data_IF_781105238070
#
_entry.id   IF_781105238070
#
_cell.length_a   1.000
_cell.length_b   1.000
_cell.length_c   1.000
_cell.angle_alpha   90.00
_cell.angle_beta   90.00
_cell.angle_gamma   90.00
#
_symmetry.space_group_name_H-M   'P 1'
#
loop_
_entity.id
_entity.type
_entity.pdbx_description
1 polymer ?
#
# COMPACT_ATOMS: atom_id res chain seq x y z
N UNK A 1 -68.27 21.49 -33.37
CA UNK A 1 -67.20 21.87 -34.23
C UNK A 1 -66.01 22.07 -32.31
N UNK A 2 -65.49 20.62 -32.21
CA UNK A 2 -64.88 20.57 -30.58
C UNK A 2 -63.59 21.18 -31.23
N UNK A 3 -62.83 22.03 -30.52
CA UNK A 3 -60.93 22.61 -30.93
C UNK A 3 -60.10 22.24 -30.16
N UNK A 4 -59.64 20.84 -30.32
CA UNK A 4 -58.81 20.40 -29.50
C UNK A 4 -57.54 21.70 -29.15
N UNK A 5 -57.42 21.82 -27.81
CA UNK A 5 -56.18 22.32 -27.59
C UNK A 5 -54.84 21.61 -27.53
N UNK A 6 -53.94 21.36 -28.21
CA UNK A 6 -52.50 20.37 -27.97
C UNK A 6 -52.14 21.45 -26.69
N UNK A 7 -51.72 20.83 -25.80
CA UNK A 7 -50.49 21.62 -24.36
C UNK A 7 -49.27 21.24 -25.28
N UNK A 8 -48.24 21.52 -25.71
CA UNK A 8 -47.08 21.47 -25.68
C UNK A 8 -46.18 21.60 -24.50
N UNK A 9 -45.92 20.59 -23.85
CA UNK A 9 -44.98 20.51 -22.99
C UNK A 9 -43.38 20.32 -22.94
N UNK A 10 -43.19 21.80 -22.84
CA UNK A 10 -41.27 21.94 -22.92
C UNK A 10 -40.56 20.97 -21.83
N UNK A 11 -40.03 19.79 -21.82
CA UNK A 11 -38.82 19.22 -21.01
C UNK A 11 -37.95 19.87 -21.07
N UNK A 12 -37.66 20.55 -20.17
CA UNK A 12 -36.52 21.44 -19.83
C UNK A 12 -35.79 20.24 -19.33
N UNK A 13 -34.70 20.02 -20.04
CA UNK A 13 -33.43 19.13 -19.63
C UNK A 13 -32.78 19.95 -19.13
N UNK A 14 -32.57 20.28 -17.63
CA UNK A 14 -31.06 20.51 -16.91
C UNK A 14 -30.27 19.92 -17.13
N UNK A 15 -28.73 20.07 -17.75
CA UNK A 15 -27.77 19.60 -17.73
C UNK A 15 -27.63 18.79 -16.13
N UNK A 16 -27.23 17.61 -15.90
CA UNK A 16 -26.90 16.85 -14.97
C UNK A 16 -25.31 17.96 -14.69
N UNK A 17 -25.41 18.93 -14.18
CA UNK A 17 -24.18 19.30 -13.26
C UNK A 17 -23.71 17.97 -12.32
N UNK A 18 -22.50 17.46 -12.78
CA UNK A 18 -21.60 16.48 -12.38
C UNK A 18 -21.03 17.32 -11.23
N UNK A 19 -21.55 16.30 -9.81
CA UNK A 19 -20.94 16.79 -8.55
C UNK A 19 -19.75 16.96 -8.81
N UNK A 20 -19.18 17.80 -8.12
CA UNK A 20 -17.58 18.68 -8.10
C UNK A 20 -16.84 17.24 -7.47
N UNK A 21 -15.67 17.30 -7.70
CA UNK A 21 -15.17 16.53 -7.24
C UNK A 21 -14.34 17.31 -5.55
N UNK A 22 -14.25 16.48 -4.24
CA UNK A 22 -14.07 16.94 -3.66
C UNK A 22 -12.99 16.44 -3.35
N UNK A 23 -11.50 17.07 -2.48
CA UNK A 23 -10.08 16.45 -2.47
C UNK A 23 -9.91 16.63 -1.21
N UNK A 24 -8.61 15.94 -0.56
CA UNK A 24 -8.24 16.09 0.77
C UNK A 24 -6.85 15.77 0.82
N UNK A 25 -5.90 16.10 1.44
CA UNK A 25 -4.78 15.56 1.67
C UNK A 25 -4.38 15.24 3.45
N UNK A 26 -4.27 13.79 3.10
CA UNK A 26 -3.69 13.11 4.80
C UNK A 26 -2.85 13.71 5.28
N UNK A 27 -3.50 14.57 6.54
CA UNK A 27 -2.62 15.51 7.68
C UNK A 27 -1.69 14.64 8.39
N UNK A 28 -2.31 14.03 9.17
CA UNK A 28 -1.39 12.76 10.05
C UNK A 28 -0.20 11.50 9.85
N UNK A 29 0.12 11.50 10.04
CA UNK A 29 1.38 10.40 9.80
C UNK A 29 0.77 9.17 8.95
N UNK A 30 -0.44 8.70 9.91
CA UNK A 30 -0.87 7.61 9.34
C UNK A 30 -2.28 7.88 9.40
N UNK A 31 -3.72 8.17 9.17
CA UNK A 31 -5.27 7.52 9.37
C UNK A 31 -5.08 6.01 8.95
N UNK A 32 -6.53 5.53 9.79
CA UNK A 32 -7.54 4.38 9.83
C UNK A 32 -8.05 4.62 8.79
N UNK A 33 -8.57 3.88 7.84
CA UNK A 33 -9.31 3.94 7.22
C UNK A 33 -10.13 2.51 7.23
N UNK A 34 -11.79 2.36 7.85
CA UNK A 34 -12.52 1.74 8.36
C UNK A 34 -13.56 0.94 7.22
N UNK A 35 -14.07 0.25 7.41
CA UNK A 35 -14.99 -0.61 6.38
C UNK A 35 -16.72 0.48 6.83
N UNK A 36 -16.78 0.95 7.58
CA UNK A 36 -17.88 1.19 8.11
C UNK A 36 -17.29 3.05 8.70
N UNK A 37 -18.29 4.02 9.04
CA UNK A 37 -17.97 5.28 9.42
C UNK A 37 -18.21 4.89 11.03
N UNK A 38 -17.76 4.22 11.50
CA UNK A 38 -17.72 4.04 13.19
C UNK A 38 -16.42 3.29 13.74
N UNK A 39 -15.88 3.61 14.66
CA UNK A 39 -14.95 3.02 15.91
C UNK A 39 -14.56 1.63 15.90
N UNK A 40 -15.67 1.23 16.19
CA UNK A 40 -15.74 0.07 15.94
C UNK A 40 -15.24 -1.59 14.94
N UNK A 41 -15.45 -0.76 14.07
CA UNK A 41 -16.11 -1.44 12.70
C UNK A 41 -14.12 -2.22 12.06
N UNK A 42 -14.24 -2.38 11.23
CA UNK A 42 -12.52 -3.24 10.97
C UNK A 42 -12.12 -2.47 10.11
N UNK A 43 -10.69 -2.08 10.78
CA UNK A 43 -9.51 -1.70 9.83
C UNK A 43 -9.23 -1.92 8.23
N UNK A 44 -9.27 -1.42 7.32
CA UNK A 44 -8.94 -1.87 6.05
C UNK A 44 -8.11 -1.78 5.72
N UNK A 45 -7.44 -0.34 5.64
CA UNK A 45 -6.24 -0.05 5.37
C UNK A 45 -5.67 1.36 6.62
N UNK A 46 -4.48 1.73 5.98
CA UNK A 46 -3.76 3.18 6.47
C UNK A 46 -3.55 3.87 5.24
N UNK A 47 -3.49 5.05 5.13
CA UNK A 47 -2.81 6.13 4.30
C UNK A 47 -1.92 6.90 4.89
N UNK A 48 -1.08 7.51 4.42
CA UNK A 48 0.08 8.02 5.01
C UNK A 48 -0.02 9.40 4.57
N UNK A 49 0.83 10.60 5.68
CA UNK A 49 0.87 11.89 5.22
C UNK A 49 1.21 12.55 4.14
N UNK A 50 0.57 13.24 3.40
CA UNK A 50 0.61 13.66 2.04
C UNK A 50 -0.20 13.14 0.83
N UNK A 51 -0.71 11.54 1.65
CA UNK A 51 -1.95 11.02 0.08
C UNK A 51 -2.63 11.98 0.30
N UNK A 52 -3.15 12.07 -1.36
CA UNK A 52 -3.94 13.18 -2.31
C UNK A 52 -5.19 12.15 -2.43
N UNK A 53 -6.34 12.68 -1.66
CA UNK A 53 -7.67 11.59 -1.57
C UNK A 53 -8.80 12.08 -2.15
N UNK A 54 -9.82 11.38 -3.17
CA UNK A 54 -11.18 12.00 -3.24
C UNK A 54 -11.98 11.61 -2.39
N UNK A 55 -12.98 12.83 -1.25
CA UNK A 55 -14.09 12.76 -1.02
C UNK A 55 -15.31 12.00 -1.24
N UNK A 56 -15.41 10.96 -1.45
CA UNK A 56 -16.92 10.44 -2.03
C UNK A 56 -17.97 10.21 -1.57
N UNK A 57 -18.22 10.36 0.11
CA UNK A 57 -19.07 10.72 0.86
C UNK A 57 -19.15 11.34 2.25
N UNK A 58 -20.03 11.95 3.01
CA UNK A 58 -19.76 12.15 4.64
C UNK A 58 -21.18 11.53 5.59
N UNK A 59 -20.35 11.69 6.35
CA UNK A 59 -21.47 10.89 7.60
C UNK A 59 -20.99 11.51 9.07
N UNK A 60 -21.36 12.84 9.24
CA UNK A 60 -21.09 13.39 10.63
C UNK A 60 -19.61 14.15 10.46
N UNK A 61 -18.77 13.24 11.01
CA UNK A 61 -17.52 13.61 11.05
C UNK A 61 -16.42 12.78 10.00
N UNK A 62 -17.35 11.66 9.79
CA UNK A 62 -16.33 10.93 8.43
C UNK A 62 -16.97 11.03 7.09
N UNK A 63 -15.56 10.95 6.57
CA UNK A 63 -15.58 11.00 5.38
C UNK A 63 -15.06 9.46 4.43
N UNK A 64 -16.05 8.82 3.20
CA UNK A 64 -15.28 8.16 2.61
C UNK A 64 -14.66 8.64 1.61
N UNK A 65 -13.71 8.17 1.93
CA UNK A 65 -12.43 8.24 0.68
C UNK A 65 -11.96 7.32 0.06
N UNK A 66 -11.49 8.01 -1.39
CA UNK A 66 -10.80 6.86 -2.16
C UNK A 66 -9.60 7.44 -2.47
N UNK A 67 -8.48 6.66 -1.85
CA UNK A 67 -6.79 6.30 -2.22
C UNK A 67 -6.65 6.55 -3.50
N UNK A 68 -4.97 6.77 -3.94
CA UNK A 68 -4.40 6.11 -5.39
C UNK A 68 -4.17 4.76 -5.29
N UNK A 69 -4.64 4.32 -6.52
CA UNK A 69 -4.92 2.42 -6.50
C UNK A 69 -6.31 2.09 -5.32
N UNK A 70 -7.13 2.53 -6.92
CA UNK A 70 -8.70 2.82 -5.88
C UNK A 70 -8.52 1.74 -4.42
N UNK A 71 -8.59 2.38 -3.62
CA UNK A 71 -9.10 1.90 -2.21
C UNK A 71 -10.19 2.55 -1.27
N UNK A 72 -11.46 2.25 -1.55
CA UNK A 72 -12.83 3.00 -0.94
C UNK A 72 -13.41 2.57 0.68
N UNK A 73 -12.39 3.37 1.67
CA UNK A 73 -12.80 3.34 3.01
C UNK A 73 -13.10 4.49 3.99
N UNK A 74 -13.81 4.64 5.13
CA UNK A 74 -14.14 6.04 6.13
C UNK A 74 -12.70 6.05 6.65
N UNK A 75 -12.54 7.08 6.71
CA UNK A 75 -11.45 7.59 7.64
C UNK A 75 -12.66 9.39 8.30
N UNK A 76 -12.10 9.34 9.44
CA UNK A 76 -11.84 10.78 10.35
C UNK A 76 -11.88 11.75 9.73
N UNK A 77 -12.76 13.24 9.28
CA UNK A 77 -12.47 14.80 8.95
C UNK A 77 -11.10 15.13 9.88
N UNK A 78 -10.64 14.80 10.91
CA UNK A 78 -9.48 15.56 11.25
C UNK A 78 -8.29 14.94 11.08
N UNK A 79 -8.13 13.79 10.20
CA UNK A 79 -7.04 13.44 9.32
C UNK A 79 -6.97 13.74 8.56
N UNK A 80 -7.55 15.00 7.41
CA UNK A 80 -7.76 15.43 6.52
C UNK A 80 -7.67 16.65 6.63
N UNK A 81 -7.04 17.47 5.18
CA UNK A 81 -6.62 18.77 5.02
C UNK A 81 -8.20 19.51 3.66
N UNK A 82 -8.92 19.36 3.50
CA UNK A 82 -9.92 19.40 2.77
C UNK A 82 -8.92 20.64 1.68
N UNK A 83 -9.40 20.91 0.13
CA UNK A 83 -8.50 21.24 -0.65
C UNK A 83 -9.45 21.62 -1.56
N UNK A 84 -9.43 22.88 -2.66
CA UNK A 84 -10.11 22.63 -3.81
C UNK A 84 -9.14 22.21 -4.78
N UNK A 85 -9.64 22.36 -5.88
CA UNK A 85 -8.85 21.84 -7.03
C UNK A 85 -7.82 22.52 -7.18
N UNK A 86 -7.33 23.79 -7.10
CA UNK A 86 -6.46 24.97 -7.31
C UNK A 86 -5.65 24.44 -6.25
N UNK A 87 -5.82 24.13 -5.09
CA UNK A 87 -5.35 23.89 -4.20
C UNK A 87 -4.00 22.68 -4.22
N UNK A 88 -4.96 21.30 -4.92
CA UNK A 88 -4.83 20.00 -5.28
C UNK A 88 -3.65 20.11 -6.23
N UNK A 89 -4.00 20.96 -7.01
CA UNK A 89 -2.73 21.33 -8.38
C UNK A 89 -1.69 21.86 -7.82
N UNK A 90 -1.64 22.95 -6.89
CA UNK A 90 -0.78 23.56 -6.62
C UNK A 90 0.40 22.57 -5.55
N UNK A 91 -0.50 22.04 -5.11
CA UNK A 91 0.14 20.85 -3.65
C UNK A 91 0.98 20.18 -4.35
N UNK A 92 0.37 19.07 -5.72
CA UNK A 92 0.84 18.66 -6.73
C UNK A 92 2.09 18.67 -7.37
N UNK A 93 2.29 20.26 -7.74
CA UNK A 93 3.17 20.98 -7.92
C UNK A 93 4.53 21.04 -6.90
N UNK A 94 4.29 21.53 -6.06
CA UNK A 94 4.77 22.07 -4.99
C UNK A 94 6.23 20.57 -4.67
N UNK A 95 7.13 21.59 -4.59
CA UNK A 95 8.49 20.10 -4.39
C UNK A 95 8.58 19.48 -3.09
N UNK A 96 8.54 18.10 -2.96
CA UNK A 96 8.48 17.26 -2.08
C UNK A 96 9.70 16.46 -1.32
N UNK A 97 9.82 15.75 -0.60
CA UNK A 97 10.73 15.21 0.33
C UNK A 97 9.38 13.77 0.75
N UNK A 98 10.68 12.50 1.12
CA UNK A 98 9.87 11.24 1.65
C UNK A 98 10.89 11.48 3.13
N UNK A 99 10.00 11.27 3.68
CA UNK A 99 10.69 10.60 5.23
C UNK A 99 10.62 9.05 4.91
N UNK A 100 11.87 9.12 5.03
CA UNK A 100 12.85 7.69 4.57
C UNK A 100 12.97 6.66 6.10
N UNK A 101 13.26 7.16 7.34
CA UNK A 101 13.08 6.43 8.02
C UNK A 101 12.36 5.56 8.61
N UNK A 102 12.11 5.04 9.82
CA UNK A 102 10.67 4.28 10.19
C UNK A 102 10.53 4.94 10.98
N UNK A 103 10.59 5.57 12.01
CA UNK A 103 9.94 6.44 12.69
C UNK A 103 10.41 7.81 13.42
N UNK A 104 10.04 8.98 13.39
CA UNK A 104 10.34 10.51 14.11
C UNK A 104 9.57 11.27 14.23
N UNK A 105 10.07 12.46 14.39
CA UNK A 105 9.45 13.42 14.94
C UNK A 105 9.59 14.68 13.89
N UNK A 106 8.70 15.50 13.54
CA UNK A 106 8.59 16.80 13.15
C UNK A 106 8.95 18.08 14.46
N UNK A 107 9.91 19.00 14.42
CA UNK A 107 10.02 19.75 15.78
C UNK A 107 10.06 21.37 15.02
N UNK A 108 9.43 21.75 15.70
CA UNK A 108 9.44 23.42 16.17
C UNK A 108 10.44 24.33 15.80
N UNK A 109 11.63 24.13 15.69
CA UNK A 109 12.97 24.59 15.34
C UNK A 109 14.19 23.62 14.78
N UNK A 110 15.30 23.97 14.22
CA UNK A 110 16.41 22.84 13.93
C UNK A 110 17.05 22.50 14.61
N UNK A 111 16.29 21.86 15.97
CA UNK A 111 16.93 21.22 17.16
C UNK A 111 16.04 19.77 17.63
N UNK A 112 16.59 19.23 18.26
CA UNK A 112 16.06 18.02 18.64
C UNK A 112 15.11 17.93 19.97
N UNK A 113 15.71 18.93 20.84
CA UNK A 113 15.20 19.30 22.12
C UNK A 113 14.05 20.54 22.25
N UNK A 114 14.32 21.14 20.60
CA UNK A 114 12.91 21.59 20.50
C UNK A 114 11.47 20.72 20.69
N UNK A 115 10.28 21.42 20.48
CA UNK A 115 8.59 21.06 21.00
C UNK A 115 8.82 20.10 19.28
N UNK A 116 7.77 19.07 19.98
CA UNK A 116 7.67 18.43 18.63
C UNK A 116 6.44 18.30 18.24
N UNK A 117 6.23 19.34 16.78
CA UNK A 117 4.63 19.31 16.00
C UNK A 117 3.92 18.14 16.24
N UNK A 118 4.61 17.23 15.46
CA UNK A 118 3.83 15.61 14.83
C UNK A 118 4.63 14.73 14.68
N UNK A 119 4.24 13.29 15.09
CA UNK A 119 5.12 12.20 14.70
C UNK A 119 5.13 12.33 13.31
N UNK A 120 6.11 11.15 12.48
CA UNK A 120 6.06 11.16 11.20
C UNK A 120 6.58 9.26 10.88
N UNK A 121 6.31 8.74 10.05
CA UNK A 121 6.46 7.10 9.76
C UNK A 121 6.95 7.36 7.98
N UNK A 122 7.70 6.24 8.15
CA UNK A 122 8.32 5.96 6.51
C UNK A 122 7.37 6.18 5.69
N UNK A 123 7.90 7.09 4.30
CA UNK A 123 6.60 7.15 3.29
C UNK A 123 5.78 8.43 3.59
N UNK A 124 5.83 9.07 4.92
CA UNK A 124 5.51 10.61 4.81
C UNK A 124 5.34 10.91 3.95
N UNK A 125 4.90 12.25 3.45
CA UNK A 125 5.08 13.36 2.19
C UNK A 125 4.91 14.33 2.31
N UNK A 126 5.96 15.21 2.71
CA UNK A 126 6.27 16.55 2.96
C UNK A 126 6.58 17.47 1.98
N UNK A 127 6.01 18.91 2.21
CA UNK A 127 6.52 20.15 0.93
C UNK A 127 7.56 20.18 1.49
N UNK A 128 8.89 20.18 0.72
CA UNK A 128 9.96 20.87 0.83
C UNK A 128 10.11 22.28 0.97
N UNK A 129 10.99 23.40 2.16
CA UNK A 129 10.60 24.84 2.26
C UNK A 129 11.93 25.24 2.01
N UNK A 130 13.02 24.72 2.74
CA UNK A 130 14.57 25.21 2.87
C UNK A 130 15.37 24.06 3.54
N UNK A 131 16.81 24.12 3.63
CA UNK A 131 17.45 23.52 3.55
C UNK A 131 18.76 24.64 4.57
N UNK A 132 18.43 24.00 6.32
CA UNK A 132 19.38 24.99 7.21
C UNK A 132 20.55 24.00 7.87
N UNK A 133 21.85 24.01 7.16
CA UNK A 133 22.66 23.61 8.22
C UNK A 133 22.51 21.53 7.75
N UNK A 134 22.46 20.88 8.60
CA UNK A 134 21.72 19.53 9.18
C UNK A 134 20.44 19.34 9.11
N UNK A 135 19.55 20.43 8.93
CA UNK A 135 18.32 20.56 8.93
C UNK A 135 17.49 20.66 7.85
N UNK A 136 16.29 20.25 7.55
CA UNK A 136 15.04 21.04 6.43
C UNK A 136 13.94 21.08 6.92
N UNK A 137 13.34 22.88 6.79
CA UNK A 137 12.23 22.82 7.02
C UNK A 137 11.65 22.42 6.02
N UNK A 138 10.35 21.82 6.61
CA UNK A 138 9.11 21.14 5.37
C UNK A 138 7.92 21.93 5.99
N UNK A 139 6.89 21.76 4.90
CA UNK A 139 5.06 22.05 5.33
C UNK A 139 4.54 20.78 5.14
N UNK A 140 3.65 20.84 6.41
CA UNK A 140 2.56 19.87 6.66
C UNK A 140 1.43 20.45 5.35
N UNK A 141 0.65 19.66 4.85
CA UNK A 141 -0.62 19.23 4.33
C UNK A 141 -1.49 21.25 4.89
N UNK A 142 -1.95 21.16 6.12
CA UNK A 142 -2.36 22.32 6.19
C UNK A 142 -1.85 23.81 6.40
N UNK A 143 -0.53 23.64 6.09
CA UNK A 143 0.33 24.65 6.52
C UNK A 143 1.60 25.18 7.04
N UNK A 144 1.03 24.21 8.24
CA UNK A 144 2.69 24.29 9.31
C UNK A 144 3.81 23.97 9.18
N UNK A 145 4.37 24.83 9.11
CA UNK A 145 5.81 24.67 9.01
C UNK A 145 6.52 23.92 10.26
N UNK A 146 7.55 22.76 10.22
CA UNK A 146 8.80 22.45 10.71
C UNK A 146 10.07 21.84 10.40
N UNK A 147 10.36 21.56 11.34
CA UNK A 147 11.81 20.75 10.90
C UNK A 147 12.27 19.34 11.11
N UNK A 148 13.29 18.96 10.35
CA UNK A 148 13.60 17.64 10.30
C UNK A 148 14.62 17.34 10.60
N UNK A 149 15.89 16.01 10.48
CA UNK A 149 17.41 16.25 10.22
C UNK A 149 16.82 15.79 8.57
N UNK A 150 18.25 16.06 7.93
CA UNK A 150 18.10 16.29 6.56
C UNK A 150 18.28 14.86 6.10
N UNK A 151 19.34 13.98 7.38
CA UNK A 151 19.60 12.90 6.57
C UNK A 151 18.29 11.50 6.52
N UNK A 152 17.32 11.77 7.50
CA UNK A 152 15.58 11.37 7.30
C UNK A 152 14.83 11.08 6.31
N UNK A 153 15.59 11.99 5.05
CA UNK A 153 14.85 13.00 3.83
C UNK A 153 15.24 12.10 2.58
N UNK A 154 14.28 11.76 2.03
CA UNK A 154 14.50 11.61 0.48
C UNK A 154 13.80 12.85 -0.70
N UNK A 155 14.71 13.23 -1.69
CA UNK A 155 14.35 13.65 -2.84
C UNK A 155 12.65 13.16 -3.37
N UNK A 156 11.60 13.23 -3.21
CA UNK A 156 10.46 12.89 -4.26
C UNK A 156 10.59 13.24 -5.59
N UNK A 157 10.51 12.76 -6.86
CA UNK A 157 10.50 12.68 -7.78
C UNK A 157 8.86 12.52 -8.47
N UNK A 158 8.21 12.03 -7.96
CA UNK A 158 7.09 11.65 -7.63
C UNK A 158 7.19 9.60 -7.88
N UNK A 159 5.67 9.01 -7.64
CA UNK A 159 5.97 7.55 -7.60
C UNK A 159 5.29 7.33 -9.00
N UNK A 160 5.67 6.13 -9.50
CA UNK A 160 5.53 5.64 -10.69
C UNK A 160 4.56 4.11 -10.20
N UNK A 161 3.37 4.50 -10.40
CA UNK A 161 2.24 3.78 -10.34
C UNK A 161 1.90 2.26 -11.01
N UNK A 162 2.26 1.47 -10.35
CA UNK A 162 1.46 -0.53 -10.92
C UNK A 162 0.47 -0.52 -10.80
N UNK A 163 -0.68 -0.37 -12.15
CA UNK A 163 -2.03 -0.92 -12.27
C UNK A 163 -2.12 -2.74 -11.96
N UNK A 164 -3.23 -3.20 -12.24
CA UNK A 164 -3.52 -4.47 -12.30
C UNK A 164 -3.24 -4.44 -14.23
N UNK A 165 -2.88 -5.50 -14.35
CA UNK A 165 -2.35 -5.64 -16.13
C UNK A 165 -1.59 -4.86 -17.24
N UNK A 166 -1.33 -3.94 -16.13
CA UNK A 166 0.06 -2.66 -16.78
C UNK A 166 1.47 -3.52 -16.14
N UNK A 167 1.40 -4.95 -17.34
CA UNK A 167 2.90 -4.99 -16.70
C UNK A 167 3.90 -4.73 -17.90
N UNK A 168 4.25 -3.57 -17.79
CA UNK A 168 5.43 -2.92 -18.35
C UNK A 168 6.29 -3.21 -17.52
N UNK A 169 6.79 -4.08 -16.66
CA UNK A 169 8.12 -4.90 -16.31
C UNK A 169 9.12 -4.50 -17.46
N UNK A 170 9.14 -3.06 -17.19
CA UNK A 170 10.51 -2.53 -17.80
C UNK A 170 11.16 -2.80 -16.34
N UNK A 171 11.40 -3.80 -16.33
CA UNK A 171 12.45 -4.39 -15.21
C UNK A 171 12.48 -3.43 -14.35
N UNK A 172 12.21 -3.77 -13.17
CA UNK A 172 13.06 -2.77 -12.18
C UNK A 172 14.37 -3.19 -12.18
N UNK A 173 15.24 -2.70 -12.01
CA UNK A 173 16.60 -2.93 -11.98
C UNK A 173 16.98 -3.81 -10.83
N UNK A 174 17.74 -4.73 -11.30
CA UNK A 174 18.18 -5.81 -9.54
C UNK A 174 18.86 -4.72 -8.22
N UNK A 175 19.33 -3.93 -8.83
CA UNK A 175 19.86 -2.33 -7.72
C UNK A 175 18.33 -2.06 -7.03
N UNK A 176 17.55 -1.75 -7.93
CA UNK A 176 16.27 -1.23 -6.97
C UNK A 176 15.34 -2.31 -6.62
N UNK A 177 15.36 -3.40 -7.05
CA UNK A 177 15.17 -4.45 -6.11
C UNK A 177 16.05 -4.55 -4.89
N UNK A 178 16.75 -4.56 -4.83
CA UNK A 178 17.69 -4.91 -3.47
C UNK A 178 17.59 -4.08 -2.77
N UNK A 179 17.29 -2.51 -2.98
CA UNK A 179 16.73 -1.42 -2.09
C UNK A 179 15.63 -1.25 -1.54
N UNK A 180 14.55 -2.43 -2.57
CA UNK A 180 13.21 -2.37 -1.99
C UNK A 180 12.93 -3.60 -0.99
N UNK A 181 14.07 -4.45 -0.93
CA UNK A 181 14.20 -5.68 -0.32
C UNK A 181 14.71 -5.33 1.30
N UNK A 182 15.97 -4.73 0.78
CA UNK A 182 16.47 -3.80 2.34
C UNK A 182 15.48 -2.91 3.24
N UNK A 183 14.39 -2.33 2.34
CA UNK A 183 13.21 -1.61 2.94
C UNK A 183 12.22 -2.67 4.04
N UNK A 184 11.96 -3.70 3.01
CA UNK A 184 11.61 -4.65 3.92
C UNK A 184 12.00 -5.44 5.32
N UNK A 185 13.13 -5.55 4.97
CA UNK A 185 13.96 -5.86 6.40
C UNK A 185 14.28 -5.08 7.07
N UNK A 186 14.21 -3.56 7.13
CA UNK A 186 13.93 -2.85 8.40
C UNK A 186 12.87 -2.84 9.12
N UNK A 187 12.00 -3.77 8.62
CA UNK A 187 10.82 -4.08 9.22
C UNK A 187 10.60 -5.20 9.94
N UNK A 188 12.31 -6.04 10.12
CA UNK A 188 11.93 -7.34 10.47
C UNK A 188 11.89 -7.09 12.13
N UNK A 189 10.58 -8.06 12.99
CA UNK A 189 9.91 -7.72 14.35
C UNK A 189 8.95 -7.24 14.35
N UNK A 190 8.40 -6.30 13.30
CA UNK A 190 7.40 -5.15 13.59
C UNK A 190 6.09 -6.42 13.03
N UNK A 191 5.00 -6.02 14.57
CA UNK A 191 3.65 -6.84 14.64
C UNK A 191 2.78 -6.85 13.80
N UNK A 192 2.53 -8.08 13.31
CA UNK A 192 1.21 -7.94 11.94
C UNK A 192 0.05 -7.04 12.51
N UNK A 193 -0.81 -6.37 11.80
CA UNK A 193 -1.74 -5.34 11.82
C UNK A 193 -2.42 -5.26 10.86
N UNK A 194 -3.53 -6.04 10.75
CA UNK A 194 -4.41 -6.12 8.97
C UNK A 194 -4.82 -4.38 9.03
N UNK A 195 -4.70 -4.57 7.76
CA UNK A 195 -4.58 -2.74 7.26
C UNK A 195 -3.85 -2.14 7.62
N UNK A 196 -2.67 -2.53 8.05
CA UNK A 196 -1.66 -1.66 8.66
C UNK A 196 -0.45 -1.79 7.54
N UNK A 197 0.00 -0.12 7.46
CA UNK A 197 0.84 0.39 6.49
C UNK A 197 2.43 1.28 7.09
N UNK A 198 2.49 0.73 8.54
CA UNK A 198 3.71 1.75 8.81
C UNK A 198 4.68 0.51 9.99
N UNK A 199 5.96 1.32 10.60
CA UNK A 199 6.18 0.57 11.42
C UNK A 199 5.80 0.44 12.83
N UNK A 200 4.68 0.88 12.84
CA UNK A 200 4.01 0.67 14.20
C UNK A 200 2.85 -0.63 14.37
N UNK A 201 2.68 -1.53 12.98
CA UNK A 201 1.59 -2.66 12.37
C UNK A 201 1.95 -2.40 10.85
N UNK A 202 1.83 -3.78 10.46
CA UNK A 202 2.12 -4.01 8.91
C UNK A 202 1.17 -5.72 8.55
N UNK A 203 0.66 -5.32 7.76
CA UNK A 203 -0.19 -6.49 7.50
C UNK A 203 0.89 -7.17 5.71
N UNK A 204 0.74 -8.28 5.48
CA UNK A 204 1.64 -8.78 4.45
C UNK A 204 1.20 -8.01 3.01
N UNK A 205 0.36 -7.72 2.88
CA UNK A 205 0.74 -6.75 1.35
C UNK A 205 0.81 -5.09 2.04
N UNK A 206 0.98 -4.68 3.13
CA UNK A 206 1.06 -3.29 3.25
C UNK A 206 2.62 -3.76 3.52
N UNK A 207 3.31 -4.38 4.01
CA UNK A 207 4.77 -4.96 4.03
C UNK A 207 5.43 -4.78 2.14
N UNK A 208 4.77 -5.73 1.59
CA UNK A 208 5.04 -5.50 0.28
C UNK A 208 4.88 -3.69 -0.36
N UNK A 209 3.91 -2.87 -0.80
CA UNK A 209 3.14 -1.68 -1.01
C UNK A 209 4.55 -1.05 -0.01
N UNK A 210 4.51 -0.62 1.12
CA UNK A 210 5.58 0.24 1.67
C UNK A 210 6.76 0.28 1.52
N UNK A 211 7.39 -1.17 1.03
CA UNK A 211 8.86 -1.67 0.64
C UNK A 211 8.86 -0.57 -0.68
N UNK A 212 8.23 -0.76 -1.57
CA UNK A 212 8.29 -0.22 -2.68
C UNK A 212 7.77 1.07 -2.89
N UNK A 213 6.80 1.89 -2.20
CA UNK A 213 6.58 3.20 -1.75
C UNK A 213 7.93 3.66 -1.53
N UNK A 214 8.45 3.46 -0.50
CA UNK A 214 9.88 3.95 -0.21
C UNK A 214 11.13 4.16 -1.18
N UNK A 215 10.61 3.37 -2.53
CA UNK A 215 11.42 3.19 -3.43
C UNK A 215 11.25 3.96 -4.59
N UNK A 216 9.70 4.74 -4.52
CA UNK A 216 9.56 5.50 -5.58
C UNK A 216 8.17 4.74 -6.54
N UNK A 217 7.57 3.38 -6.44
CA UNK A 217 6.76 2.41 -6.79
C UNK A 217 5.51 2.25 -6.06
N UNK A 218 4.38 2.67 -6.53
CA UNK A 218 3.21 2.72 -5.75
C UNK A 218 2.31 1.32 -6.41
N UNK A 219 2.12 -0.07 -5.51
CA UNK A 219 1.41 -1.15 -6.23
C UNK A 219 0.36 -0.26 -5.21
N UNK A 220 -1.14 -1.51 -5.73
CA UNK A 220 -2.22 -1.73 -5.56
C UNK A 220 -2.03 -2.43 -3.89
N UNK A 221 -3.05 -2.10 -2.75
CA UNK A 221 -2.73 -1.78 -1.42
C UNK A 221 -3.45 -3.34 -1.21
N UNK A 222 -4.33 -4.30 -1.93
CA UNK A 222 -4.10 -5.82 -1.65
C UNK A 222 -3.26 -6.84 -2.11
N UNK A 223 -3.09 -7.75 -1.57
CA UNK A 223 -2.31 -9.29 -2.11
C UNK A 223 -3.26 -10.01 -3.50
N UNK A 224 -4.39 -9.56 -3.04
CA UNK A 224 -5.20 -10.06 -4.13
C UNK A 224 -5.19 -9.18 -5.88
N UNK A 225 -4.66 -8.03 -5.75
CA UNK A 225 -4.97 -7.58 -6.62
C UNK A 225 -3.13 -6.95 -7.49
N UNK A 226 -2.52 -7.08 -6.51
CA UNK A 226 -0.67 -7.25 -6.32
C UNK A 226 -0.35 -8.21 -7.43
N UNK A 227 -0.91 -9.68 -6.76
CA UNK A 227 -0.40 -10.74 -8.01
C UNK A 227 -0.78 -10.41 -9.57
N UNK A 228 -1.72 -9.19 -10.03
CA UNK A 228 -1.64 -9.14 -11.18
C UNK A 228 -0.72 -7.71 -11.47
N UNK A 229 0.19 -7.54 -11.13
CA UNK A 229 0.83 -6.11 -11.22
C UNK A 229 2.26 -6.71 -11.96
N UNK A 230 2.72 -7.81 -12.48
CA UNK A 230 3.34 -8.40 -13.04
C UNK A 230 3.82 -9.23 -14.02
N UNK A 231 4.84 -10.24 -14.44
CA UNK A 231 4.83 -10.70 -15.34
C UNK A 231 4.69 -12.28 -14.29
N UNK A 232 3.75 -13.35 -14.89
CA UNK A 232 3.82 -14.17 -13.71
C UNK A 232 4.94 -15.55 -13.95
N UNK A 233 5.54 -15.63 -12.75
CA UNK A 233 6.72 -16.73 -13.04
C UNK A 233 6.31 -18.16 -13.23
N UNK A 234 6.65 -19.15 -14.55
CA UNK A 234 6.52 -20.45 -14.67
C UNK A 234 6.28 -21.28 -13.48
N UNK A 235 5.11 -21.97 -12.77
CA UNK A 235 5.30 -22.24 -12.02
C UNK A 235 4.09 -23.64 -12.33
N UNK A 236 4.70 -24.73 -12.09
CA UNK A 236 3.99 -25.79 -12.15
C UNK A 236 2.63 -26.43 -10.18
N UNK A 237 2.04 -26.77 -10.04
CA UNK A 237 1.19 -26.91 -9.03
C UNK A 237 0.81 -27.77 -8.63
N UNK A 238 1.27 -29.02 -8.04
CA UNK A 238 0.24 -29.95 -7.88
C UNK A 238 -0.54 -30.21 -6.63
N UNK A 239 -2.33 -29.99 -6.64
CA UNK A 239 -2.81 -29.82 -6.23
C UNK A 239 -3.20 -31.00 -5.35
N UNK A 240 -2.73 -31.95 -5.36
CA UNK A 240 -2.80 -33.29 -4.43
C UNK A 240 -2.50 -32.39 -2.89
N UNK A 241 -1.62 -31.77 -2.76
CA UNK A 241 -0.73 -31.45 -1.74
C UNK A 241 -1.06 -30.27 -1.30
N UNK A 242 -2.79 -29.76 -1.07
CA UNK A 242 -3.66 -29.41 -0.33
C UNK A 242 -4.54 -29.88 0.55
N UNK A 243 -4.29 -31.73 0.37
CA UNK A 243 -4.48 -32.49 1.34
C UNK A 243 -3.40 -32.52 2.41
N UNK A 244 -3.93 -32.34 3.65
CA UNK A 244 -3.31 -32.51 4.55
C UNK A 244 -2.42 -33.93 4.68
N UNK A 245 -2.84 -35.22 4.47
CA UNK A 245 -1.85 -36.43 4.33
C UNK A 245 -1.16 -36.35 3.52
N UNK A 246 -1.37 -35.86 2.30
CA UNK A 246 0.07 -36.10 1.41
C UNK A 246 0.91 -35.17 1.78
N UNK A 247 0.26 -33.97 2.60
CA UNK A 247 1.89 -32.95 2.85
C UNK A 247 3.13 -33.76 3.87
N UNK A 248 2.24 -34.91 4.39
CA UNK A 248 3.67 -35.67 5.20
C UNK A 248 4.38 -36.63 4.54
N UNK A 249 4.59 -36.52 3.45
CA UNK A 249 4.70 -37.88 2.81
C UNK A 249 6.33 -36.98 1.92
N UNK A 250 7.48 -37.66 1.72
CA UNK A 250 8.16 -37.05 0.81
C UNK A 250 8.19 -36.63 -0.11
N UNK A 251 7.33 -37.14 -0.96
CA UNK A 251 7.07 -36.14 -1.66
C UNK A 251 7.03 -34.75 -2.02
N UNK A 252 6.01 -34.83 -0.78
CA UNK A 252 6.00 -33.02 -1.07
C UNK A 252 6.98 -31.80 -0.97
N UNK A 253 8.23 -32.39 -0.20
CA UNK A 253 9.10 -31.73 -0.47
C UNK A 253 10.07 -31.54 -1.77
N UNK A 254 9.82 -32.32 -2.43
CA UNK A 254 10.18 -32.64 -3.80
C UNK A 254 9.12 -31.39 -4.57
N UNK A 255 7.79 -31.71 -4.68
CA UNK A 255 6.80 -30.98 -5.39
C UNK A 255 7.16 -29.63 -4.76
N UNK A 256 7.92 -29.06 -3.16
CA UNK A 256 8.18 -27.58 -3.41
C UNK A 256 9.48 -27.12 -3.81
N UNK A 257 10.46 -28.02 -4.28
CA UNK A 257 11.76 -27.36 -4.17
C UNK A 257 11.01 -27.45 -6.26
N UNK A 258 10.54 -28.06 -6.51
CA UNK A 258 9.71 -27.91 -8.12
C UNK A 258 8.87 -26.20 -8.15
N UNK A 259 8.39 -26.01 -7.43
CA UNK A 259 7.55 -25.17 -7.00
C UNK A 259 8.50 -23.88 -7.08
N UNK A 260 9.23 -23.47 -6.29
CA UNK A 260 10.35 -22.63 -5.85
C UNK A 260 11.57 -22.55 -7.36
N UNK A 261 11.89 -23.19 -8.11
CA UNK A 261 12.85 -23.50 -8.93
C UNK A 261 12.98 -22.46 -9.82
N UNK A 262 12.01 -21.45 -10.33
CA UNK A 262 12.24 -20.73 -11.37
C UNK A 262 11.77 -19.14 -10.50
N UNK A 263 11.58 -18.69 -9.01
CA UNK A 263 11.59 -17.79 -8.24
C UNK A 263 13.10 -17.18 -8.23
N UNK A 264 13.66 -15.63 -8.63
CA UNK A 264 14.67 -14.83 -8.57
C UNK A 264 13.92 -14.02 -7.58
N UNK A 265 15.56 -13.90 -6.71
CA UNK A 265 15.23 -13.18 -5.39
C UNK A 265 14.61 -11.44 -5.99
N UNK A 266 13.18 -10.89 -5.51
CA UNK A 266 12.60 -9.78 -5.72
C UNK A 266 11.04 -10.74 -6.32
N UNK A 267 10.72 -11.59 -6.36
CA UNK A 267 9.45 -12.09 -6.65
C UNK A 267 8.43 -12.18 -5.90
N UNK A 268 7.43 -11.69 -6.51
CA UNK A 268 6.15 -11.38 -5.24
C UNK A 268 5.65 -13.12 -5.07
N UNK A 269 6.14 -13.41 -4.03
CA UNK A 269 5.02 -15.08 -3.88
C UNK A 269 3.08 -14.69 -3.01
N UNK A 270 2.78 -15.23 -3.91
CA UNK A 270 1.42 -15.35 -3.52
C UNK A 270 0.43 -16.54 -3.00
N UNK A 271 0.14 -16.66 -1.73
CA UNK A 271 -0.95 -18.07 -1.03
C UNK A 271 -2.08 -17.82 -1.05
N UNK A 272 -2.74 -18.38 -0.75
CA UNK A 272 -4.27 -19.16 -0.70
C UNK A 272 -5.04 -20.02 -0.83
N UNK A 273 -6.17 -19.74 -1.75
CA UNK A 273 -6.64 -21.32 -2.20
C UNK A 273 -7.01 -20.94 -3.37
N UNK A 274 -7.10 -22.27 -4.27
CA UNK A 274 -6.85 -22.24 -5.89
C UNK A 274 -8.58 -21.87 -6.01
N UNK A 275 -8.51 -21.78 -7.79
CA UNK A 275 -10.05 -21.80 -7.89
C UNK A 275 -10.95 -23.07 -8.01
N UNK A 276 -11.70 -23.26 -7.47
CA UNK A 276 -12.72 -24.54 -7.50
C UNK A 276 -13.94 -24.02 -8.84
N UNK A 277 -14.79 -25.85 -8.94
CA UNK A 277 -16.03 -25.15 -9.83
C UNK A 277 -16.92 -23.97 -9.50
N UNK A 278 -16.85 -23.81 -7.81
CA UNK A 278 -17.94 -23.38 -7.09
C UNK A 278 -17.55 -21.52 -6.92
N UNK A 279 -16.28 -21.46 -6.74
CA UNK A 279 -15.45 -19.94 -6.45
C UNK A 279 -14.17 -20.30 -7.51
N UNK A 280 -13.89 -18.43 -7.53
CA UNK A 280 -12.61 -17.99 -8.14
C UNK A 280 -11.45 -18.16 -7.13
N UNK A 281 -10.30 -18.04 -7.36
CA UNK A 281 -9.09 -18.26 -6.68
C UNK A 281 -9.19 -16.99 -6.04
N UNK A 282 -8.68 -17.12 -4.27
CA UNK A 282 -9.00 -16.38 -3.02
C UNK A 282 -7.41 -16.28 -2.70
N UNK A 283 -6.72 -15.04 -3.24
CA UNK A 283 -5.54 -14.05 -2.62
C UNK A 283 -5.23 -14.45 -1.42
N UNK A 284 -4.82 -14.74 -0.05
CA UNK A 284 -5.26 -14.46 1.50
C UNK A 284 -3.55 -13.30 1.48
N UNK A 285 -2.36 -13.96 1.21
CA UNK A 285 -1.38 -13.51 1.74
C UNK A 285 0.19 -13.30 0.71
N UNK A 286 0.89 -12.56 0.95
CA UNK A 286 1.77 -12.42 -0.07
C UNK A 286 3.02 -12.10 0.32
N UNK A 287 4.53 -12.35 -0.06
CA UNK A 287 5.53 -12.21 0.38
C UNK A 287 6.83 -11.69 -0.61
N UNK A 288 8.02 -11.61 -0.30
CA UNK A 288 8.93 -11.01 -0.83
C UNK A 288 10.01 -12.32 -1.42
N UNK A 289 10.05 -13.20 -1.76
CA UNK A 289 11.07 -13.91 -1.90
C UNK A 289 12.61 -13.35 -1.88
N UNK A 290 13.22 -13.41 -0.98
CA UNK A 290 14.83 -13.13 -1.04
C UNK A 290 15.97 -13.86 -1.20
N UNK A 291 15.72 -14.74 -1.97
CA UNK A 291 16.62 -16.44 -2.52
C UNK A 291 16.74 -17.09 -1.54
N UNK A 292 17.39 -18.63 -1.72
CA UNK A 292 17.67 -19.37 -1.00
C UNK A 292 16.68 -19.91 -0.32
N UNK A 293 15.28 -19.93 -0.80
CA UNK A 293 13.62 -20.93 -0.67
C UNK A 293 13.15 -19.57 0.10
N UNK A 294 13.84 -18.26 0.77
CA UNK A 294 13.65 -17.91 2.34
C UNK A 294 12.45 -16.88 1.04
N UNK A 295 11.42 -16.46 1.48
CA UNK A 295 10.67 -15.00 1.96
C UNK A 295 10.84 -14.18 3.17
N UNK A 296 10.40 -13.21 2.98
CA UNK A 296 10.37 -11.98 4.18
C UNK A 296 8.75 -11.33 3.58
N UNK A 297 7.89 -12.12 5.20
CA UNK A 297 6.99 -11.48 4.99
C UNK A 297 6.07 -10.98 6.62
N UNK A 298 4.69 -10.77 6.38
CA UNK A 298 4.11 -9.87 7.28
C UNK A 298 3.29 -11.56 7.82
N UNK A 299 3.68 -12.24 9.19
CA UNK A 299 2.58 -13.20 9.35
C UNK A 299 3.09 -13.59 10.93
N UNK A 300 2.05 -12.84 12.01
CA UNK A 300 2.36 -12.63 12.95
C UNK A 300 3.50 -11.23 13.53
N UNK A 301 4.32 -10.99 12.93
CA UNK A 301 5.45 -10.15 12.47
C UNK A 301 5.98 -10.22 11.08
N UNK A 302 6.49 -8.83 10.92
CA UNK A 302 7.63 -9.57 9.93
C UNK A 302 8.82 -10.19 10.32
N UNK A 303 9.18 -11.64 9.46
CA UNK A 303 9.76 -12.43 9.32
C UNK A 303 10.14 -12.83 8.23
N UNK A 304 11.37 -13.97 8.07
CA UNK A 304 11.74 -14.38 7.06
C UNK A 304 11.57 -15.87 7.42
N UNK A 305 11.49 -16.75 6.24
CA UNK A 305 10.96 -18.06 6.52
C UNK A 305 10.99 -18.91 5.14
N UNK A 306 11.46 -20.02 5.43
CA UNK A 306 11.08 -20.98 4.42
C UNK A 306 10.41 -21.43 3.34
N UNK A 307 10.27 -21.60 2.47
CA UNK A 307 9.51 -22.24 1.53
C UNK A 307 9.76 -23.67 1.29
N UNK A 308 10.74 -24.07 2.09
CA UNK A 308 10.63 -25.83 2.18
C UNK A 308 10.65 -26.34 3.31
N UNK A 309 9.73 -27.50 3.25
CA UNK A 309 9.14 -28.04 4.43
C UNK A 309 10.45 -28.75 4.84
N UNK A 310 11.29 -29.09 4.19
CA UNK A 310 12.90 -29.50 5.26
C UNK A 310 13.20 -28.90 6.24
N UNK A 311 13.27 -27.66 6.21
CA UNK A 311 14.13 -25.97 6.97
C UNK A 311 13.45 -26.35 7.76
N UNK A 312 14.19 -25.71 8.95
CA UNK A 312 13.73 -26.02 10.39
C UNK A 312 12.76 -24.51 10.80
N UNK A 313 13.07 -23.35 9.83
CA UNK A 313 11.80 -21.61 9.70
C UNK A 313 11.10 -22.27 8.75
N UNK A 314 10.86 -23.51 8.60
CA UNK A 314 9.50 -23.47 7.11
C UNK A 314 8.24 -22.83 7.73
N UNK A 315 7.95 -22.05 6.38
CA UNK A 315 6.60 -21.40 6.36
C UNK A 315 5.09 -22.43 6.09
N UNK A 316 4.63 -22.77 7.64
CA UNK A 316 3.64 -23.92 7.40
C UNK A 316 2.25 -24.22 6.66
N UNK A 317 2.38 -22.92 6.07
CA UNK A 317 1.51 -22.60 4.86
C UNK A 317 1.68 -22.51 3.41
N UNK A 318 3.03 -22.27 3.25
CA UNK A 318 3.87 -22.76 2.09
C UNK A 318 3.20 -23.79 0.95
N UNK A 319 2.20 -24.72 1.50
CA UNK A 319 1.41 -25.16 0.93
C UNK A 319 0.70 -24.71 0.09
N UNK A 320 0.27 -23.81 0.28
CA UNK A 320 -1.52 -22.43 -0.18
C UNK A 320 -0.67 -21.71 -1.21
N UNK A 321 0.78 -21.76 -1.83
CA UNK A 321 1.56 -20.97 -3.15
C UNK A 321 0.67 -21.42 -3.92
N UNK A 322 0.23 -20.00 -4.60
CA UNK A 322 -1.06 -19.78 -5.85
C UNK A 322 0.24 -19.27 -7.05
N UNK A 323 1.09 -19.08 -7.27
CA UNK A 323 2.14 -18.65 -8.03
C UNK A 323 3.01 -17.46 -7.15
N UNK A 324 3.70 -16.62 -8.42
CA UNK A 324 4.56 -16.12 -7.89
C UNK A 324 4.32 -14.89 -9.40
N UNK A 325 4.50 -13.62 -9.46
CA UNK A 325 4.94 -12.63 -9.93
C UNK A 325 6.31 -11.90 -10.06
N UNK A 326 6.73 -11.38 -11.36
CA UNK A 326 7.93 -10.63 -11.37
C UNK A 326 7.55 -9.36 -12.04
N UNK A 327 8.01 -7.79 -10.81
CA UNK A 327 8.19 -6.78 -11.58
C UNK A 327 9.36 -6.06 -12.31
#
# INVERSE_FOLDING_TARGET
MRILVFALAFILSFPAFGQEKRWAVVELSSICMRQQPDYESALETQELMGTIVEIAAEKGYWREIESPQPYKAWATEKGLVEMSQQQIEEYKAAPKVLFAALYGHLYSKPSASSATICDLVGGDLLRFVRKKGAWTEVMLPSGRTGWIRSEFLKKHAGFISIAKGEGNANSISDNKMEEIIAEAEKLLGVPYLWGGMTAKGVDCSGLVRISYLMNGILLPRNASQQIFCGDKVPMEINTLFWDEKARQTPEFAAEMQQRVKNLKRGDLVFFGTPASAERGQRVTHVGIYIGNNHIIHSSHMVRINSLLPTDSDYYENSHRLLGAIRL
#
